data_IF_750120752034
#
_entry.id   IF_750120752034
#
_cell.length_a   1.000
_cell.length_b   1.000
_cell.length_c   1.000
_cell.angle_alpha   90.00
_cell.angle_beta   90.00
_cell.angle_gamma   90.00
#
_symmetry.space_group_name_H-M   'P 1'
#
loop_
_entity.id
_entity.type
_entity.pdbx_description
1 polymer ?
#
# COMPACT_ATOMS: atom_id res chain seq x y z
N UNK A 1 0.69 -13.78 -12.74
CA UNK A 1 -0.49 -12.64 -14.40
C UNK A 1 0.35 -11.83 -14.88
N UNK A 2 0.10 -12.22 -16.19
CA UNK A 2 0.83 -10.61 -17.13
C UNK A 2 0.76 -9.50 -16.50
N UNK A 3 1.53 -8.36 -16.80
CA UNK A 3 1.88 -6.96 -16.37
C UNK A 3 0.53 -6.72 -17.26
N UNK A 4 0.21 -6.66 -18.34
CA UNK A 4 -1.09 -5.80 -18.86
C UNK A 4 -2.37 -6.39 -18.02
N UNK A 5 -2.14 -7.72 -17.50
CA UNK A 5 -3.68 -7.80 -16.76
C UNK A 5 -3.67 -7.32 -15.42
N UNK A 6 -2.57 -7.36 -14.77
CA UNK A 6 -2.52 -6.33 -13.30
C UNK A 6 -2.48 -5.15 -13.54
N UNK A 7 -1.96 -4.56 -14.69
CA UNK A 7 -2.75 -2.82 -14.98
C UNK A 7 -4.06 -3.12 -15.02
N UNK A 8 -4.88 -3.49 -15.67
CA UNK A 8 -6.23 -3.84 -15.90
C UNK A 8 -6.87 -3.92 -14.24
N UNK A 9 -6.82 -4.44 -13.35
CA UNK A 9 -7.26 -4.82 -12.14
C UNK A 9 -6.61 -3.77 -11.21
N UNK A 10 -5.56 -3.23 -11.06
CA UNK A 10 -4.88 -1.60 -10.96
C UNK A 10 -6.17 -0.70 -11.17
N UNK A 11 -6.37 -0.45 -12.59
CA UNK A 11 -7.35 0.48 -12.52
C UNK A 11 -8.82 0.16 -12.19
N UNK A 12 -8.81 -0.85 -12.19
CA UNK A 12 -10.65 -1.58 -11.54
C UNK A 12 -10.61 -1.17 -10.24
N UNK A 13 -9.35 -1.48 -9.18
CA UNK A 13 -8.89 -0.85 -8.00
C UNK A 13 -9.31 0.41 -7.86
N UNK A 14 -8.47 1.09 -8.49
CA UNK A 14 -8.44 2.75 -8.70
C UNK A 14 -10.11 3.42 -8.58
N UNK A 15 -10.63 2.76 -9.58
CA UNK A 15 -12.36 3.14 -9.98
C UNK A 15 -13.24 3.00 -8.55
N UNK A 16 -12.27 2.06 -7.74
CA UNK A 16 -13.57 1.24 -6.19
C UNK A 16 -12.77 2.02 -5.46
N UNK A 17 -11.91 2.93 -5.03
CA UNK A 17 -11.03 3.58 -4.21
C UNK A 17 -11.97 4.83 -4.35
N UNK A 18 -12.16 5.56 -5.84
CA UNK A 18 -12.61 6.38 -5.86
C UNK A 18 -14.35 6.90 -5.86
N UNK A 19 -14.91 5.31 -5.66
CA UNK A 19 -16.52 4.71 -5.46
C UNK A 19 -17.06 4.93 -4.81
N UNK A 20 -15.89 4.58 -3.53
CA UNK A 20 -15.76 4.30 -2.04
C UNK A 20 -15.92 5.44 -0.98
N UNK A 21 -15.09 6.01 -1.91
CA UNK A 21 -14.55 7.60 -1.17
C UNK A 21 -15.90 8.72 -1.61
N UNK A 22 -16.36 8.54 -2.91
CA UNK A 22 -17.41 9.18 -3.06
C UNK A 22 -18.55 9.07 -2.07
N UNK A 23 -18.97 7.76 -1.88
CA UNK A 23 -19.98 7.26 -1.34
C UNK A 23 -19.73 7.68 0.02
N UNK A 24 -18.74 7.79 0.77
CA UNK A 24 -18.27 8.33 2.09
C UNK A 24 -18.41 9.35 2.36
N UNK A 25 -17.99 10.65 1.50
CA UNK A 25 -17.94 11.74 1.43
C UNK A 25 -16.44 12.01 2.16
N UNK A 26 -15.79 11.53 2.75
CA UNK A 26 -14.58 11.52 3.44
C UNK A 26 -13.53 10.65 2.99
N UNK A 27 -12.26 10.56 3.07
CA UNK A 27 -11.15 9.64 2.82
C UNK A 27 -10.01 10.21 2.43
N UNK A 28 -9.33 9.35 1.92
CA UNK A 28 -7.37 9.75 1.40
C UNK A 28 -7.59 9.17 0.04
N UNK A 29 -7.94 10.06 -1.12
CA UNK A 29 -7.54 9.60 -2.12
C UNK A 29 -6.54 9.70 -2.55
N UNK A 30 -5.49 10.45 -2.72
CA UNK A 30 -4.22 10.80 -2.91
C UNK A 30 -2.91 9.64 -2.64
N UNK A 31 -2.90 9.67 -1.62
CA UNK A 31 -1.84 8.11 -1.09
C UNK A 31 -2.73 6.77 -1.58
N UNK A 32 -4.10 6.50 -1.67
CA UNK A 32 -4.63 5.07 -1.97
C UNK A 32 -4.90 4.95 -3.44
N UNK A 33 -4.58 6.15 -4.57
CA UNK A 33 -4.77 6.13 -5.74
C UNK A 33 -3.01 5.79 -5.97
N UNK A 34 -2.26 6.59 -5.31
CA UNK A 34 -0.61 6.05 -5.83
C UNK A 34 -0.79 4.67 -5.44
N UNK A 35 -0.80 4.06 -4.51
CA UNK A 35 -0.26 2.70 -4.20
C UNK A 35 -1.27 1.60 -5.18
N UNK A 36 -2.39 1.86 -5.59
CA UNK A 36 -3.56 1.39 -6.27
C UNK A 36 -2.21 -0.01 -6.82
N UNK A 37 -1.63 0.21 -7.68
CA UNK A 37 -0.27 -0.85 -8.27
C UNK A 37 0.37 -1.52 -7.82
N UNK A 38 1.09 -0.84 -6.44
CA UNK A 38 1.02 -2.24 -5.32
C UNK A 38 0.55 -3.13 -4.93
N UNK A 39 -0.22 -2.30 -4.22
CA UNK A 39 -2.10 -3.10 -3.65
C UNK A 39 -2.13 -4.45 -4.66
N UNK A 40 -2.64 -4.16 -6.30
CA UNK A 40 -2.64 -4.99 -7.47
C UNK A 40 -1.50 -6.24 -7.24
N UNK A 41 -0.37 -5.90 -7.40
CA UNK A 41 0.67 -6.94 -7.35
C UNK A 41 1.39 -7.61 -6.20
N UNK A 42 1.03 -6.94 -4.99
CA UNK A 42 0.81 -8.10 -3.83
C UNK A 42 -0.19 -8.78 -3.60
N UNK A 43 -1.21 -8.35 -4.09
CA UNK A 43 -2.48 -9.30 -3.61
C UNK A 43 -3.04 -10.24 -4.76
N UNK A 44 -2.69 -10.14 -6.38
CA UNK A 44 -2.66 -11.10 -7.01
C UNK A 44 -1.28 -11.75 -7.57
N UNK A 45 0.07 -11.26 -7.18
CA UNK A 45 1.14 -11.95 -7.49
C UNK A 45 1.93 -12.49 -6.79
N UNK A 46 2.17 -11.39 -6.06
CA UNK A 46 3.07 -11.68 -5.18
C UNK A 46 2.92 -12.87 -3.67
N UNK A 47 2.04 -12.09 -3.22
CA UNK A 47 1.64 -13.15 -1.43
C UNK A 47 1.26 -14.16 -1.98
N UNK A 48 1.31 -15.25 -0.91
CA UNK A 48 1.04 -16.36 -1.09
C UNK A 48 -0.48 -16.17 -0.05
N UNK A 49 -1.56 -15.85 -0.45
CA UNK A 49 -3.05 -16.02 0.15
C UNK A 49 -3.64 -16.61 -0.35
N UNK A 50 -5.28 -17.02 0.14
CA UNK A 50 -6.51 -17.87 -0.09
C UNK A 50 -7.27 -17.00 0.45
N UNK A 51 -8.30 -15.67 -0.15
CA UNK A 51 -9.08 -15.20 0.19
C UNK A 51 -10.56 -16.11 0.79
N UNK A 52 -9.99 -17.43 0.16
CA UNK A 52 -11.43 -18.39 1.03
C UNK A 52 -10.89 -18.50 2.32
N UNK A 53 -9.58 -18.79 2.65
CA UNK A 53 -9.05 -19.15 4.09
C UNK A 53 -8.34 -18.02 4.57
N UNK A 54 -8.87 -16.54 4.71
CA UNK A 54 -8.28 -15.62 5.33
C UNK A 54 -7.19 -15.78 6.36
N UNK A 55 -7.44 -16.92 6.95
CA UNK A 55 -6.85 -16.85 8.51
C UNK A 55 -5.88 -18.18 8.14
N UNK A 56 -5.54 -18.53 7.16
CA UNK A 56 -4.42 -19.79 6.61
C UNK A 56 -3.19 -19.48 7.20
N UNK A 57 -2.58 -20.85 7.86
CA UNK A 57 -1.56 -20.26 9.00
C UNK A 57 -0.27 -19.85 8.31
N UNK A 58 -0.31 -20.21 7.14
CA UNK A 58 1.07 -20.22 6.30
C UNK A 58 0.93 -19.01 5.08
N UNK A 59 -0.29 -18.59 5.32
CA UNK A 59 -0.03 -17.52 4.26
C UNK A 59 0.53 -15.95 4.53
N UNK A 60 0.97 -15.36 3.63
CA UNK A 60 1.94 -14.64 4.05
C UNK A 60 1.48 -12.89 4.58
N UNK A 61 1.62 -12.25 5.12
CA UNK A 61 1.34 -11.02 6.31
C UNK A 61 1.21 -10.13 5.28
N UNK A 62 0.64 -8.82 5.38
CA UNK A 62 0.60 -7.33 4.82
C UNK A 62 0.16 -6.31 5.80
N UNK A 63 1.08 -5.58 6.38
CA UNK A 63 0.71 -4.46 7.36
C UNK A 63 0.77 -3.13 6.60
N UNK A 64 -0.36 -2.79 6.76
CA UNK A 64 -0.71 -1.23 6.13
C UNK A 64 -0.32 -0.42 6.93
N UNK A 65 0.76 0.12 7.12
CA UNK A 65 1.61 0.94 7.86
C UNK A 65 0.99 2.83 7.84
N UNK A 66 0.46 2.94 6.62
CA UNK A 66 0.10 4.12 6.14
C UNK A 66 -1.28 4.04 5.85
N UNK A 67 -2.34 3.76 7.55
CA UNK A 67 -3.40 3.48 7.75
C UNK A 67 -4.07 4.12 6.84
N UNK A 68 -4.35 5.30 6.78
CA UNK A 68 -5.71 6.66 5.86
C UNK A 68 -5.74 5.56 4.60
N UNK A 69 -4.63 4.89 3.73
CA UNK A 69 -5.04 4.56 2.43
C UNK A 69 -5.83 3.33 3.10
N UNK A 70 -6.84 3.06 3.84
CA UNK A 70 -7.21 1.92 3.69
C UNK A 70 -8.75 1.76 2.88
N UNK A 71 -8.76 2.89 2.19
CA UNK A 71 -9.53 2.84 1.21
C UNK A 71 -9.31 1.90 -0.06
N UNK A 72 -7.51 2.33 -0.35
CA UNK A 72 -6.72 0.62 -1.46
C UNK A 72 -6.72 -0.18 -0.88
N UNK A 73 -6.47 -0.78 0.12
CA UNK A 73 -6.52 -1.80 0.26
C UNK A 73 -7.86 -2.85 0.80
N UNK A 74 -8.73 -1.89 1.25
CA UNK A 74 -10.11 -2.38 1.38
C UNK A 74 -10.50 -3.08 -0.60
N UNK A 75 -10.62 -1.75 -1.28
CA UNK A 75 -10.57 -1.75 -3.06
C UNK A 75 -9.95 -3.22 -3.23
N UNK A 76 -8.60 -3.53 -3.41
CA UNK A 76 -7.68 -5.19 -3.52
C UNK A 76 -8.35 -5.75 -2.79
N UNK A 77 -8.72 -5.88 -2.01
CA UNK A 77 -9.45 -6.90 -0.87
C UNK A 77 -10.60 -7.52 -1.31
N UNK A 78 -11.44 -6.38 -1.81
CA UNK A 78 -12.33 -7.03 -2.69
C UNK A 78 -12.60 -7.66 -3.73
N UNK A 79 -11.43 -6.66 -4.50
CA UNK A 79 -11.46 -7.11 -5.85
C UNK A 79 -10.63 -8.90 -6.17
N UNK A 80 -9.75 -9.00 -4.92
CA UNK A 80 -9.71 -10.28 -4.79
C UNK A 80 -10.67 -11.48 -3.93
N UNK A 81 -11.54 -10.90 -3.54
CA UNK A 81 -12.99 -11.68 -3.23
C UNK A 81 -13.05 -12.16 -1.66
N UNK A 82 -12.43 -11.05 -0.83
CA UNK A 82 -12.26 -11.39 0.97
C UNK A 82 -13.74 -11.04 1.33
N UNK A 83 -14.52 -10.38 0.48
CA UNK A 83 -15.72 -9.75 0.29
C UNK A 83 -16.34 -9.30 -0.21
N UNK A 84 -17.58 -8.75 -0.60
CA UNK A 84 -18.90 -8.38 -1.86
C UNK A 84 -18.03 -6.77 -2.23
N UNK A 85 -17.77 -6.45 -3.49
CA UNK A 85 -17.55 -5.55 -3.72
C UNK A 85 -18.65 -4.58 -3.66
N UNK A 86 -19.71 -4.88 -3.60
CA UNK A 86 -20.73 -4.22 -3.42
C UNK A 86 -20.72 -2.86 -1.50
N UNK A 87 -20.39 -3.98 -0.81
CA UNK A 87 -19.96 -3.65 0.48
C UNK A 87 -18.84 -1.94 0.39
N UNK A 88 -18.23 -2.11 -0.57
CA UNK A 88 -17.46 -0.49 -0.65
C UNK A 88 -17.69 0.73 -0.34
N UNK A 89 -18.86 0.74 -0.79
CA UNK A 89 -19.96 1.63 -0.67
C UNK A 89 -20.36 2.19 0.56
N UNK A 90 -20.23 1.67 1.86
CA UNK A 90 -20.65 1.57 2.94
C UNK A 90 -19.33 2.14 3.56
N UNK A 91 -18.14 2.47 3.17
CA UNK A 91 -16.84 2.98 4.12
C UNK A 91 -17.19 3.98 4.94
N UNK A 92 -17.06 4.12 6.22
CA UNK A 92 -17.31 4.89 7.62
C UNK A 92 -18.31 4.72 7.34
N UNK A 93 -19.66 4.41 7.08
CA UNK A 93 -21.32 4.74 7.24
C UNK A 93 -21.54 3.91 8.70
N UNK A 94 -21.80 4.43 9.63
CA UNK A 94 -22.34 3.74 10.85
C UNK A 94 -23.08 2.39 10.53
N UNK A 95 -22.32 1.68 11.37
CA UNK A 95 -22.57 0.13 11.47
C UNK A 95 -22.14 -0.87 10.39
N UNK A 96 -21.22 -0.04 9.06
CA UNK A 96 -20.10 -0.87 8.25
C UNK A 96 -18.73 -1.46 8.67
N UNK A 97 -18.74 -2.39 8.61
CA UNK A 97 -17.10 -2.97 9.00
C UNK A 97 -16.16 -1.90 8.37
N UNK A 98 -16.76 -1.66 7.51
CA UNK A 98 -15.49 -1.04 6.89
C UNK A 98 -15.35 0.41 6.95
N UNK A 99 -14.06 0.20 8.40
CA UNK A 99 -14.06 1.29 9.01
C UNK A 99 -12.78 2.49 7.95
N UNK A 100 -12.88 4.07 8.77
CA UNK A 100 -11.97 4.81 7.96
C UNK A 100 -10.13 4.26 7.97
N UNK A 101 -10.00 3.60 9.39
CA UNK A 101 -8.44 2.73 8.54
C UNK A 101 -8.58 1.35 9.44
N UNK A 102 -7.14 0.36 8.90
CA UNK A 102 -7.80 -0.85 8.91
C UNK A 102 -7.99 -1.59 10.33
N UNK A 103 -9.19 -2.39 10.13
CA UNK A 103 -9.19 -3.16 11.39
C UNK A 103 -9.22 -4.81 11.41
N UNK A 104 -8.47 -5.17 12.00
CA UNK A 104 -8.11 -6.36 11.83
C UNK A 104 -9.09 -7.53 12.37
N UNK A 105 -9.89 -7.02 13.44
CA UNK A 105 -10.88 -8.04 13.71
C UNK A 105 -12.65 -7.85 13.15
N UNK A 106 -12.50 -7.19 12.17
CA UNK A 106 -13.79 -7.27 11.40
C UNK A 106 -13.91 -7.24 9.96
N UNK A 107 -12.43 -7.01 9.35
CA UNK A 107 -12.00 -7.08 8.13
C UNK A 107 -11.64 -8.01 7.87
N UNK A 108 -12.42 -9.31 6.52
CA UNK A 108 -11.45 -9.97 5.95
C UNK A 108 -10.07 -9.48 5.58
N UNK A 109 -9.22 -10.11 5.50
CA UNK A 109 -8.04 -9.94 4.68
C UNK A 109 -6.84 -8.83 5.38
N UNK A 110 -7.42 -8.24 6.77
CA UNK A 110 -6.61 -7.31 7.39
C UNK A 110 -5.70 -7.87 8.17
N UNK A 111 -4.83 -7.68 8.29
CA UNK A 111 -3.91 -8.30 9.33
C UNK A 111 -3.54 -7.61 10.49
N UNK A 112 -3.60 -6.09 10.64
CA UNK A 112 -2.90 -5.58 11.39
C UNK A 112 -3.95 -4.38 11.52
N UNK A 113 -4.52 -3.64 12.80
CA UNK A 113 -5.17 -2.73 12.51
C UNK A 113 -4.57 -1.65 12.82
N UNK A 114 -4.45 -0.72 12.17
CA UNK A 114 -3.28 0.66 11.87
C UNK A 114 -4.16 2.02 11.91
N UNK A 115 -3.18 3.08 11.27
CA UNK A 115 -3.62 4.79 11.28
C UNK A 115 -2.68 5.74 11.96
N UNK A 116 -2.37 5.18 13.25
CA UNK A 116 -1.23 6.01 13.91
C UNK A 116 0.02 6.02 12.92
N UNK A 117 0.41 6.94 12.59
CA UNK A 117 1.39 6.75 11.25
C UNK A 117 3.01 6.09 12.29
N UNK A 118 3.85 5.55 11.80
CA UNK A 118 5.06 4.63 12.03
C UNK A 118 4.82 3.72 13.19
N UNK A 119 3.30 3.23 13.48
CA UNK A 119 3.26 2.16 14.26
C UNK A 119 3.55 0.63 13.42
N UNK A 120 2.77 1.12 11.71
CA UNK A 120 2.80 -0.02 11.78
C UNK A 120 3.90 -1.24 11.35
N UNK A 121 5.05 -0.41 11.24
CA UNK A 121 6.18 -1.34 11.13
C UNK A 121 6.57 -2.13 12.06
N UNK A 122 6.36 -1.20 13.11
CA UNK A 122 7.06 -2.34 14.41
C UNK A 122 6.15 -3.62 14.33
N UNK A 123 4.88 -3.39 14.19
CA UNK A 123 4.04 -5.03 14.60
C UNK A 123 4.63 -5.97 13.20
N UNK A 124 5.01 -5.39 12.05
CA UNK A 124 5.41 -6.17 10.92
C UNK A 124 7.03 -6.85 11.19
N UNK A 125 7.73 -5.92 11.98
CA UNK A 125 8.68 -6.70 12.43
C UNK A 125 8.56 -8.00 13.38
N UNK A 126 7.54 -7.50 13.89
CA UNK A 126 6.78 -8.50 15.19
C UNK A 126 6.80 -9.43 14.41
N UNK A 127 5.70 -9.31 13.44
CA UNK A 127 5.07 -10.39 12.79
C UNK A 127 6.19 -11.19 11.87
N UNK A 128 7.56 -10.66 11.49
CA UNK A 128 8.55 -11.11 10.58
C UNK A 128 9.25 -11.65 11.85
N UNK A 129 9.96 -11.62 13.15
CA UNK A 129 10.54 -12.19 14.51
C UNK A 129 9.58 -13.71 14.72
N UNK A 130 8.42 -13.41 14.93
CA UNK A 130 7.55 -14.51 15.18
C UNK A 130 7.69 -15.45 13.98
N UNK A 131 7.63 -15.33 12.82
CA UNK A 131 7.81 -16.38 12.03
C UNK A 131 9.34 -17.03 11.93
N UNK A 132 10.38 -16.54 12.42
CA UNK A 132 11.67 -16.84 12.20
C UNK A 132 11.84 -17.79 13.57
N UNK A 133 11.14 -17.48 14.39
CA UNK A 133 11.31 -18.06 15.85
C UNK A 133 10.22 -19.70 15.52
N UNK A 134 9.26 -19.35 15.69
CA UNK A 134 8.50 -20.44 15.09
C UNK A 134 9.02 -21.53 13.76
N UNK A 135 9.89 -21.07 12.95
CA UNK A 135 10.72 -21.28 11.30
C UNK A 135 9.10 -21.87 10.86
N UNK A 136 8.36 -20.68 10.59
CA UNK A 136 7.54 -20.60 9.71
C UNK A 136 8.08 -19.69 8.33
N UNK A 137 7.30 -20.37 7.34
CA UNK A 137 7.91 -19.61 5.66
C UNK A 137 7.47 -18.48 5.63
N UNK A 138 6.78 -17.98 5.99
CA UNK A 138 5.81 -16.67 5.39
C UNK A 138 6.77 -15.59 5.56
N UNK A 139 6.48 -14.51 4.55
CA UNK A 139 7.06 -13.46 4.12
C UNK A 139 5.70 -12.11 5.20
N UNK A 140 6.39 -11.43 5.58
CA UNK A 140 5.69 -9.87 5.90
C UNK A 140 5.80 -8.70 5.22
N UNK A 141 5.25 -8.35 4.51
CA UNK A 141 5.06 -6.60 3.51
C UNK A 141 4.60 -5.96 4.27
N UNK A 142 5.33 -4.52 4.38
CA UNK A 142 4.52 -3.75 4.93
C UNK A 142 5.03 -2.17 4.41
N UNK A 143 3.65 -1.53 4.12
CA UNK A 143 3.56 -0.40 3.29
C UNK A 143 3.86 0.98 3.94
N UNK A 144 4.54 2.05 4.22
CA UNK A 144 4.51 3.28 4.92
C UNK A 144 4.27 4.28 3.46
N UNK A 145 4.24 5.57 4.29
CA UNK A 145 4.56 6.84 3.09
C UNK A 145 5.42 7.38 3.89
N UNK A 146 6.21 8.12 2.72
CA UNK A 146 7.23 9.48 2.76
C UNK A 146 7.08 10.10 3.78
N UNK A 147 5.96 11.06 4.45
CA UNK A 147 6.03 11.44 4.92
C UNK A 147 6.02 11.24 6.42
N UNK A 148 5.23 9.48 6.75
CA UNK A 148 5.26 8.79 7.39
C UNK A 148 6.28 8.50 8.07
N UNK A 149 7.48 7.96 7.57
CA UNK A 149 8.68 7.66 7.68
C UNK A 149 9.41 9.12 8.97
N UNK A 150 9.22 10.36 8.64
CA UNK A 150 9.39 11.25 9.87
C UNK A 150 9.33 10.77 11.37
N UNK A 151 8.05 10.08 11.19
CA UNK A 151 8.12 9.38 12.97
C UNK A 151 9.20 8.63 13.29
N UNK A 152 9.85 8.90 14.57
CA UNK A 152 11.16 8.33 14.89
C UNK A 152 10.75 6.65 15.33
N UNK A 153 9.54 6.45 15.54
CA UNK A 153 8.91 5.06 15.06
C UNK A 153 9.91 4.28 14.58
N UNK A 154 9.44 4.71 13.49
CA UNK A 154 9.84 4.16 11.74
C UNK A 154 11.45 3.02 12.32
N UNK A 155 12.35 4.63 12.35
CA UNK A 155 13.55 4.10 12.49
C UNK A 155 13.95 3.22 14.08
N UNK A 156 13.94 3.37 15.10
CA UNK A 156 13.87 2.06 15.91
C UNK A 156 13.28 1.22 15.92
N UNK A 157 12.01 0.67 15.05
CA UNK A 157 11.86 -0.26 14.28
C UNK A 157 12.99 -1.02 12.88
N UNK A 158 13.35 -0.34 12.12
CA UNK A 158 14.58 0.01 11.22
C UNK A 158 15.98 -1.06 11.80
N UNK A 159 16.27 0.21 13.22
CA UNK A 159 17.19 -0.31 13.99
C UNK A 159 17.28 -2.43 14.38
N UNK A 160 15.82 -2.31 14.94
CA UNK A 160 15.62 -3.99 15.17
C UNK A 160 15.69 -4.71 13.94
N UNK A 161 14.56 -4.33 12.85
CA UNK A 161 15.12 -5.21 11.57
C UNK A 161 16.44 -5.68 11.45
N UNK A 162 17.21 -4.41 10.81
CA UNK A 162 18.77 -4.79 10.52
C UNK A 162 19.03 -5.84 11.47
N UNK A 163 19.35 -5.11 12.84
CA UNK A 163 19.78 -5.99 13.59
C UNK A 163 19.30 -7.05 13.90
N UNK A 164 18.45 -8.02 13.69
CA UNK A 164 17.88 -9.02 13.76
C UNK A 164 17.86 -9.98 12.53
N UNK A 165 18.10 -9.11 11.16
CA UNK A 165 18.45 -9.81 9.63
C UNK A 165 17.35 -10.59 9.32
N UNK A 166 16.01 -9.53 9.60
CA UNK A 166 15.00 -10.02 9.05
C UNK A 166 14.92 -10.12 7.37
N UNK A 167 15.26 -11.18 6.68
CA UNK A 167 15.20 -11.67 5.77
C UNK A 167 13.68 -11.85 4.79
N UNK A 168 12.77 -12.10 5.65
CA UNK A 168 11.55 -12.70 5.52
C UNK A 168 10.65 -11.25 5.98
N UNK A 169 10.94 -10.51 5.42
CA UNK A 169 10.54 -8.86 5.81
C UNK A 169 11.07 -7.72 4.86
N UNK A 170 9.37 -7.02 4.14
CA UNK A 170 10.14 -6.42 3.15
C UNK A 170 8.82 -5.04 3.40
N UNK A 171 10.22 -4.03 3.77
CA UNK A 171 9.52 -2.83 3.79
C UNK A 171 8.87 -2.02 2.72
N UNK A 172 8.24 -1.31 2.63
CA UNK A 172 7.83 -0.60 1.37
C UNK A 172 7.72 0.83 1.46
N UNK A 173 8.33 1.65 0.96
CA UNK A 173 7.89 3.16 0.92
C UNK A 173 7.59 3.86 -0.49
N UNK A 174 6.07 4.44 -0.04
CA UNK A 174 4.93 4.84 -1.55
C UNK A 174 6.25 6.64 -1.26
N UNK A 175 7.23 6.71 -1.97
CA UNK A 175 7.77 8.12 -1.84
C UNK A 175 6.97 8.78 -2.81
N UNK A 176 6.02 9.27 -2.45
CA UNK A 176 4.70 10.63 -4.08
C UNK A 176 5.87 11.77 -3.88
N UNK A 177 6.35 11.97 -2.70
CA UNK A 177 6.87 13.64 -2.42
C UNK A 177 5.90 14.60 -1.49
N UNK A 178 5.01 14.11 -1.21
CA UNK A 178 3.81 14.93 -0.37
C UNK A 178 3.06 14.65 0.73
N UNK A 179 2.77 15.28 1.49
CA UNK A 179 2.02 14.78 2.65
C UNK A 179 1.16 16.34 2.76
N UNK A 180 0.39 15.80 3.79
CA UNK A 180 -1.01 16.33 4.01
C UNK A 180 -0.80 18.44 4.13
N UNK A 181 0.30 18.56 4.31
CA UNK A 181 1.27 19.96 4.85
C UNK A 181 1.71 20.43 3.30
N UNK A 182 2.18 19.56 2.85
CA UNK A 182 2.89 20.10 1.31
C UNK A 182 4.08 19.31 1.31
N UNK A 183 5.13 19.63 -0.15
CA UNK A 183 6.10 18.50 0.18
C UNK A 183 6.74 18.34 1.20
N UNK A 184 7.15 17.03 0.93
CA UNK A 184 7.97 16.52 2.47
C UNK A 184 9.10 16.58 2.60
N UNK A 185 9.87 17.60 1.41
CA UNK A 185 11.02 18.61 1.66
C UNK A 185 11.00 19.76 2.31
N UNK A 186 9.79 20.26 1.79
CA UNK A 186 9.47 20.90 2.52
C UNK A 186 9.23 21.50 4.08
N UNK A 187 8.34 20.41 4.71
CA UNK A 187 7.47 20.11 5.59
C UNK A 187 8.51 19.79 6.77
N UNK A 188 9.17 18.19 6.38
CA UNK A 188 10.18 18.13 6.82
C UNK A 188 11.01 16.57 5.88
N UNK A 189 12.08 17.14 5.39
CA UNK A 189 12.73 15.98 4.40
C UNK A 189 13.11 14.69 5.42
N UNK A 190 12.53 13.51 4.76
CA UNK A 190 13.18 12.26 5.30
C UNK A 190 14.43 11.76 4.18
N UNK A 191 14.52 12.76 3.00
CA UNK A 191 16.14 11.97 2.19
C UNK A 191 17.56 12.61 2.62
N UNK A 192 17.94 11.97 2.46
CA UNK A 192 18.20 10.51 0.92
C UNK A 192 17.42 8.93 2.38
N UNK A 193 15.90 8.81 1.50
CA UNK A 193 15.54 7.31 2.23
C UNK A 193 16.24 6.48 1.89
N UNK A 194 16.87 6.30 0.82
CA UNK A 194 17.66 4.82 0.61
C UNK A 194 18.89 4.65 1.53
N UNK A 195 19.51 6.00 1.92
CA UNK A 195 21.13 6.00 2.65
C UNK A 195 20.63 6.02 3.78
N UNK A 196 19.37 6.21 4.39
CA UNK A 196 19.01 5.68 5.74
C UNK A 196 18.67 4.14 5.99
N UNK A 197 18.22 3.71 5.26
CA UNK A 197 17.78 2.03 5.21
C UNK A 197 18.78 1.23 4.91
N UNK A 198 19.93 1.48 4.14
CA UNK A 198 21.39 1.35 4.28
C UNK A 198 22.29 1.35 5.07
N UNK A 199 22.44 2.89 6.20
CA UNK A 199 22.93 2.30 7.48
C UNK A 199 22.23 1.84 8.62
N UNK A 200 20.99 1.27 8.35
CA UNK A 200 20.45 -0.16 9.26
C UNK A 200 20.14 -1.70 9.21
N UNK A 201 21.51 -1.03 7.79
CA UNK A 201 21.67 -2.71 7.10
C UNK A 201 20.35 -3.15 6.58
N UNK A 202 19.81 -2.84 5.97
CA UNK A 202 18.70 -2.82 5.01
C UNK A 202 19.52 -2.89 3.58
N UNK A 203 18.79 -4.24 2.67
CA UNK A 203 19.48 -4.35 1.55
C UNK A 203 18.29 -3.62 0.42
N UNK A 204 18.78 -2.70 -0.02
CA UNK A 204 17.86 -1.36 -0.52
C UNK A 204 17.42 -1.66 -2.01
N UNK A 205 16.12 -1.06 -2.54
CA UNK A 205 15.93 -1.12 -3.67
C UNK A 205 15.02 0.01 -4.03
N UNK A 206 15.54 0.51 -5.30
CA UNK A 206 15.32 1.84 -5.28
C UNK A 206 13.95 1.73 -7.17
N UNK A 207 12.99 1.65 -7.02
CA UNK A 207 12.03 1.98 -8.04
C UNK A 207 11.69 3.27 -8.40
N UNK A 208 12.28 3.50 -9.92
CA UNK A 208 11.89 4.10 -10.39
C UNK A 208 10.80 4.79 -10.81
N UNK A 209 9.60 4.04 -11.14
CA UNK A 209 8.47 4.22 -11.43
C UNK A 209 7.63 2.64 -10.74
N UNK A 210 7.02 3.69 -9.71
CA UNK A 210 6.39 1.88 -8.65
C UNK A 210 4.73 2.52 -9.20
N UNK A 211 4.33 2.88 -10.41
CA UNK A 211 3.44 2.66 -11.01
C UNK A 211 3.32 1.73 -11.50
N UNK A 212 4.91 1.49 -12.42
CA UNK A 212 5.14 0.43 -13.48
C UNK A 212 4.87 -1.34 -13.27
N UNK A 213 4.25 -2.08 -13.40
CA UNK A 213 4.00 -3.44 -13.11
C UNK A 213 5.35 -4.60 -13.11
N UNK A 214 6.20 -3.92 -14.32
CA UNK A 214 7.58 -4.52 -14.79
C UNK A 214 8.82 -4.30 -14.08
N UNK A 215 8.46 -2.89 -13.40
CA UNK A 215 9.91 -2.38 -12.14
C UNK A 215 8.86 -2.79 -10.99
N UNK A 216 7.87 -3.39 -10.57
CA UNK A 216 7.52 -4.18 -9.37
C UNK A 216 7.59 -5.36 -9.22
N UNK A 217 7.75 -6.16 -10.65
CA UNK A 217 7.97 -7.35 -10.92
C UNK A 217 9.57 -7.73 -10.17
N UNK A 218 10.37 -6.69 -10.92
CA UNK A 218 11.67 -6.90 -10.82
C UNK A 218 12.12 -6.66 -9.38
N UNK A 219 11.35 -5.59 -8.65
CA UNK A 219 11.99 -5.43 -6.80
C UNK A 219 11.65 -6.47 -6.31
N UNK A 220 10.72 -6.96 -6.40
CA UNK A 220 9.97 -8.38 -5.78
C UNK A 220 10.50 -9.53 -6.12
N UNK A 221 10.89 -9.66 -7.16
CA UNK A 221 12.21 -10.85 -7.76
C UNK A 221 13.31 -10.65 -6.75
N UNK A 222 14.01 -9.40 -7.05
CA UNK A 222 15.50 -9.25 -6.04
C UNK A 222 14.77 -9.28 -4.68
N UNK A 223 13.77 -8.99 -4.34
CA UNK A 223 13.68 -9.00 -2.89
C UNK A 223 13.79 -10.38 -2.35
N UNK A 224 13.02 -11.03 -3.34
CA UNK A 224 12.95 -13.07 -2.45
C UNK A 224 14.64 -13.42 -3.04
N UNK A 225 15.21 -12.78 -3.68
CA UNK A 225 16.63 -13.54 -3.68
C UNK A 225 17.41 -13.57 -2.29
N UNK A 226 17.03 -11.92 -1.71
CA UNK A 226 18.01 -11.64 -0.14
C UNK A 226 17.85 -12.08 0.54
N UNK A 227 19.01 -12.77 1.21
CA UNK A 227 19.15 -13.62 2.69
C UNK A 227 20.13 -12.75 3.69
N UNK A 228 19.65 -12.82 4.68
CA UNK A 228 20.09 -12.64 6.10
C UNK A 228 20.31 -11.05 6.45
N UNK A 229 19.39 -10.34 5.42
CA UNK A 229 19.13 -8.74 5.53
C UNK A 229 17.85 -8.53 5.48
N UNK A 230 17.07 -7.76 5.82
CA UNK A 230 16.07 -6.88 5.66
C UNK A 230 15.95 -6.38 3.87
N UNK A 231 14.67 -5.93 3.39
CA UNK A 231 15.21 -5.60 2.49
C UNK A 231 13.94 -4.30 2.43
N UNK A 232 14.66 -3.07 1.95
CA UNK A 232 13.67 -1.97 1.80
C UNK A 232 13.70 -1.49 0.37
N UNK A 233 12.19 -1.65 -0.08
CA UNK A 233 11.88 -0.93 -1.62
C UNK A 233 11.30 0.36 -1.45
N UNK A 234 11.88 1.29 -1.97
CA UNK A 234 11.80 2.55 -2.11
C UNK A 234 11.65 2.98 -3.71
N UNK A 235 9.92 3.48 -3.90
CA UNK A 235 9.42 3.43 -4.93
C UNK A 235 8.51 4.82 -5.19
N UNK A 236 9.04 5.21 -6.48
CA UNK A 236 8.72 6.39 -6.58
C UNK A 236 7.58 6.43 -7.49
N UNK A 237 6.69 7.22 -6.49
CA UNK A 237 5.08 7.10 -7.24
C UNK A 237 4.40 8.60 -7.60
N UNK A 238 3.13 8.60 -8.52
CA UNK A 238 2.68 9.38 -8.46
C UNK A 238 1.39 9.78 -7.19
N UNK A 239 1.42 10.88 -6.80
CA UNK A 239 0.12 10.48 -5.76
C UNK A 239 -1.32 11.30 -6.39
N UNK A 240 -2.47 10.27 -6.16
CA UNK A 240 -3.65 10.47 -7.16
C UNK A 240 -3.70 9.73 -8.29
N UNK A 241 -2.36 9.22 -8.29
CA UNK A 241 -1.95 8.11 -9.92
C UNK A 241 -3.48 7.90 -10.79
N UNK A 242 -3.44 8.46 -12.42
CA UNK A 242 -4.68 7.86 -12.72
C UNK A 242 -6.06 8.77 -12.79
N UNK A 243 -5.67 10.24 -11.95
CA UNK A 243 -7.02 10.87 -11.94
C UNK A 243 -6.38 12.33 -11.80
N UNK A 244 -6.54 12.79 -13.49
CA UNK A 244 -6.01 14.13 -13.79
C UNK A 244 -5.45 15.24 -12.80
N UNK A 245 -6.74 15.39 -12.16
CA UNK A 245 -7.10 16.78 -11.31
C UNK A 245 -6.13 16.61 -10.18
N UNK A 246 -5.99 15.02 -9.81
CA UNK A 246 -5.71 14.81 -8.17
C UNK A 246 -4.20 14.50 -8.47
N UNK A 247 -3.56 14.04 -9.56
CA UNK A 247 -2.29 13.84 -9.99
C UNK A 247 -1.02 14.61 -9.18
N UNK A 248 -0.37 14.61 -7.85
CA UNK A 248 0.75 15.47 -8.06
C UNK A 248 -0.19 16.71 -7.62
N UNK A 249 -1.17 16.57 -6.34
CA UNK A 249 -2.06 17.64 -5.78
C UNK A 249 -2.10 17.44 -4.30
N UNK A 250 -1.50 18.55 -3.59
CA UNK A 250 -1.47 18.47 -2.03
C UNK A 250 -3.13 18.12 -1.17
N UNK A 251 -3.99 18.91 -2.58
CA UNK A 251 -5.49 19.33 -1.69
C UNK A 251 -6.33 17.68 -1.50
N UNK A 252 -5.48 17.14 -2.74
CA UNK A 252 -6.48 15.60 -2.43
C UNK A 252 -5.10 14.59 -1.26
N UNK A 253 -4.97 14.74 -0.57
CA UNK A 253 -4.66 14.25 0.74
C UNK A 253 -6.08 13.31 1.11
N UNK A 254 -6.50 14.12 1.95
CA UNK A 254 -7.76 14.09 2.67
C UNK A 254 -9.10 14.47 2.40
N UNK A 255 -8.94 15.04 1.19
CA UNK A 255 -10.55 15.26 0.46
C UNK A 255 -10.99 14.28 -0.62
N UNK A 256 -12.87 13.90 0.08
CA UNK A 256 -13.19 12.94 -1.04
C UNK A 256 -14.18 13.98 -2.08
N UNK A 257 -13.96 13.18 -3.51
CA UNK A 257 -14.64 13.56 -4.60
C UNK A 257 -15.83 14.13 -4.33
N UNK A 258 -16.86 15.10 -5.05
CA UNK A 258 -17.99 15.73 -4.74
C UNK A 258 -18.40 14.85 -6.21
N UNK A 259 -20.07 15.18 -6.27
CA UNK A 259 -20.49 14.55 -7.53
C UNK A 259 -19.57 14.94 -8.75
N UNK A 260 -19.55 16.24 -9.21
CA UNK A 260 -18.46 16.23 -10.48
C UNK A 260 -17.33 15.83 -10.47
N UNK A 261 -16.56 15.68 -9.62
CA UNK A 261 -15.24 15.82 -9.52
C UNK A 261 -15.66 14.02 -9.78
N UNK A 262 -15.95 13.30 -9.07
CA UNK A 262 -16.22 11.95 -9.08
C UNK A 262 -16.68 11.36 -10.43
N UNK A 263 -17.74 11.96 -11.37
CA UNK A 263 -17.58 11.84 -12.67
C UNK A 263 -16.54 11.78 -13.64
N UNK A 264 -15.79 13.12 -13.50
CA UNK A 264 -14.77 13.30 -13.91
C UNK A 264 -13.54 12.40 -13.41
N UNK A 265 -13.11 11.50 -12.59
CA UNK A 265 -12.29 10.78 -12.05
C UNK A 265 -12.91 9.31 -13.08
N UNK A 266 -14.12 8.99 -12.97
CA UNK A 266 -14.38 8.20 -13.11
C UNK A 266 -14.36 7.90 -14.66
N UNK A 267 -14.53 9.24 -15.98
CA UNK A 267 -14.16 9.20 -16.87
C UNK A 267 -12.85 9.38 -17.36
N UNK A 268 -11.64 9.84 -16.44
CA UNK A 268 -10.74 9.47 -16.68
C UNK A 268 -10.17 8.34 -16.77
N UNK A 269 -10.00 7.23 -15.81
CA UNK A 269 -10.40 5.77 -15.70
C UNK A 269 -10.72 5.04 -16.58
N UNK A 270 -12.10 5.44 -16.95
CA UNK A 270 -12.89 4.68 -18.00
C UNK A 270 -11.20 5.03 -19.55
N UNK A 271 -10.57 5.94 -19.76
CA UNK A 271 -9.82 6.32 -20.69
C UNK A 271 -8.44 5.36 -20.35
N UNK A 272 -8.18 5.39 -19.14
CA UNK A 272 -7.35 4.52 -19.18
C UNK A 272 -7.50 2.89 -19.39
N UNK A 273 -8.48 2.43 -18.98
CA UNK A 273 -8.78 0.93 -18.92
C UNK A 273 -9.00 0.78 -20.72
N UNK A 274 -9.93 1.86 -21.31
CA UNK A 274 -9.55 1.50 -23.17
C UNK A 274 -8.47 1.59 -23.25
N UNK A 275 -7.24 2.29 -23.24
CA UNK A 275 -6.31 1.80 -23.86
C UNK A 275 -5.29 1.03 -23.17
N UNK A 276 -5.91 0.48 -21.90
CA UNK A 276 -5.00 -1.39 -21.86
C UNK A 276 -5.65 -2.28 -22.57
N UNK A 277 -7.06 -1.92 -23.14
CA UNK A 277 -8.30 -2.67 -23.83
C UNK A 277 -7.01 -3.04 -25.12
N UNK A 278 -6.79 -1.76 -25.49
CA UNK A 278 -5.90 -1.93 -27.03
C UNK A 278 -5.01 -1.87 -27.12
N UNK A 279 -4.08 -2.61 -26.20
CA UNK A 279 -2.73 -3.44 -25.94
C UNK A 279 -2.83 -5.48 -26.34
#
# INVERSE_FOLDING_TARGET
MENLELQKVANEVRKDIVTALHAAKAGHPGGSLSAADLFTYLYFEEMNIDPKDPKKADRDRFVLSKGHTAPGLYSVLAERGYFPKEDLVTLRHLGSYLQGHPDMKHIPGVDMSSGSLGQGISAAVGMALSAKLSNDSYRVYTLLGDGEIQEGQVWEAAMFAGARKLDNLVVIVDNNGLQIDGKVEDVCSPYPIDKKFEAFNFHVINVADGNDMAQLRAAFDEAKTVKGMTTAIVMKTVKGKGVSFMENQVGWHGKAPNDEEYAQAMADLEKVGEALCQK
#
